data_IF_631092665118
#
_entry.id   IF_631092665118
#
_cell.length_a   1.000
_cell.length_b   1.000
_cell.length_c   1.000
_cell.angle_alpha   90.00
_cell.angle_beta   90.00
_cell.angle_gamma   90.00
#
_symmetry.space_group_name_H-M   'P 1'
#
loop_
_entity.id
_entity.type
_entity.pdbx_description
1 polymer ?
#
# COMPACT_ATOMS: atom_id res chain seq x y z
N UNK A 1 -16.93 -45.84 0.46
CA UNK A 1 -17.09 -45.12 -0.48
C UNK A 1 -18.23 -43.68 -0.08
N UNK A 2 -17.68 -42.89 0.41
CA UNK A 2 -18.66 -41.72 0.51
C UNK A 2 -17.87 -40.81 -0.47
N UNK A 3 -18.90 -39.85 -0.64
CA UNK A 3 -18.30 -38.59 -2.18
C UNK A 3 -18.50 -37.98 -0.76
N UNK A 4 -17.37 -37.37 -1.11
CA UNK A 4 -16.55 -35.39 -0.57
C UNK A 4 -17.32 -34.91 -1.55
N UNK A 5 -17.94 -34.21 -1.46
CA UNK A 5 -18.75 -32.64 -2.04
C UNK A 5 -17.72 -31.73 -2.47
N UNK A 6 -17.14 -31.91 -3.49
CA UNK A 6 -16.00 -30.40 -4.07
C UNK A 6 -17.14 -29.33 -3.74
N UNK A 7 -16.06 -28.71 -2.82
CA UNK A 7 -17.06 -27.56 -2.05
C UNK A 7 -16.61 -26.46 -3.46
N UNK A 8 -17.68 -26.29 -4.77
CA UNK A 8 -18.05 -25.23 -5.66
C UNK A 8 -18.09 -23.65 -4.49
N UNK A 9 -16.69 -23.29 -5.14
CA UNK A 9 -16.80 -22.01 -4.54
C UNK A 9 -17.41 -21.43 -5.93
N UNK A 10 -18.52 -20.14 -5.68
CA UNK A 10 -19.44 -19.41 -7.22
C UNK A 10 -18.03 -18.63 -7.74
N UNK A 11 -17.95 -18.98 -8.89
CA UNK A 11 -17.45 -18.37 -9.97
C UNK A 11 -17.64 -17.05 -10.14
N UNK A 12 -16.78 -15.96 -9.73
CA UNK A 12 -17.17 -14.41 -10.17
C UNK A 12 -17.47 -13.93 -11.39
N UNK A 13 -18.31 -13.39 -11.58
CA UNK A 13 -18.17 -12.88 -13.33
C UNK A 13 -17.33 -12.01 -13.44
N UNK A 14 -16.68 -12.29 -14.51
CA UNK A 14 -15.75 -12.22 -14.77
C UNK A 14 -16.06 -10.57 -15.60
N UNK A 15 -15.37 -9.56 -15.23
CA UNK A 15 -15.43 -7.70 -15.95
C UNK A 15 -14.10 -7.81 -16.18
N UNK A 16 -14.20 -6.87 -17.15
CA UNK A 16 -13.32 -6.38 -18.26
C UNK A 16 -12.31 -5.00 -17.73
N UNK A 17 -11.36 -5.33 -17.12
CA UNK A 17 -10.09 -4.73 -15.94
C UNK A 17 -9.00 -5.64 -16.08
N UNK A 18 -7.80 -4.94 -15.79
CA UNK A 18 -6.78 -4.92 -16.58
C UNK A 18 -5.95 -6.29 -16.93
N UNK A 19 -5.04 -6.10 -18.73
CA UNK A 19 -4.74 -7.01 -18.77
C UNK A 19 -3.72 -7.91 -18.50
N UNK A 20 -3.18 -7.79 -17.07
CA UNK A 20 -1.96 -8.04 -16.26
C UNK A 20 -2.30 -7.74 -14.81
N UNK A 21 -1.64 -9.17 -14.37
CA UNK A 21 -1.93 -9.65 -12.85
C UNK A 21 -0.45 -9.41 -12.02
N UNK A 22 -0.19 -9.06 -10.72
CA UNK A 22 0.88 -9.17 -10.26
C UNK A 22 1.34 -10.67 -9.86
N UNK A 23 0.20 -11.28 -8.66
CA UNK A 23 0.20 -12.52 -8.49
C UNK A 23 1.37 -12.89 -7.25
N UNK A 24 1.87 -11.87 -6.91
CA UNK A 24 2.88 -11.79 -5.56
C UNK A 24 3.13 -10.68 -5.48
N UNK A 25 1.88 -10.02 -4.80
CA UNK A 25 2.11 -8.59 -4.13
C UNK A 25 2.62 -8.99 -2.78
N UNK A 26 3.51 -8.27 -2.18
CA UNK A 26 3.98 -8.50 -1.02
C UNK A 26 4.91 -7.41 -0.42
N UNK A 27 5.07 -6.72 0.85
CA UNK A 27 5.77 -5.67 0.95
C UNK A 27 7.25 -5.62 0.32
N UNK A 28 8.01 -6.91 0.59
CA UNK A 28 9.12 -7.28 -0.28
C UNK A 28 8.96 -6.82 -1.66
N UNK A 29 7.88 -6.80 -2.69
CA UNK A 29 7.71 -6.47 -3.97
C UNK A 29 7.58 -5.23 -4.21
N UNK A 30 7.24 -4.25 -2.86
CA UNK A 30 6.72 -2.80 -3.16
C UNK A 30 8.18 -1.95 -3.04
N UNK A 31 8.42 -1.16 -4.15
CA UNK A 31 9.16 -0.72 -3.90
C UNK A 31 9.38 1.07 -4.16
N UNK A 32 9.82 2.09 -2.91
CA UNK A 32 10.26 3.51 -3.05
C UNK A 32 11.06 4.09 -3.87
N UNK A 33 11.03 5.17 -4.67
CA UNK A 33 12.19 5.62 -5.05
C UNK A 33 12.52 7.10 -4.05
N UNK A 34 13.34 6.96 -3.11
CA UNK A 34 13.72 7.67 -2.50
C UNK A 34 14.06 8.79 -3.04
N UNK A 35 14.59 8.84 -3.81
CA UNK A 35 15.65 10.02 -4.36
C UNK A 35 15.32 11.16 -4.20
N UNK A 36 14.05 11.70 -4.07
CA UNK A 36 13.74 13.23 -4.01
C UNK A 36 13.59 13.66 -2.26
N UNK A 37 13.88 12.45 -1.53
CA UNK A 37 14.33 12.69 -0.04
C UNK A 37 15.39 12.95 0.51
N UNK A 38 16.35 12.73 -0.96
CA UNK A 38 17.90 13.20 -0.27
C UNK A 38 18.47 14.25 -0.73
N UNK A 39 19.70 14.94 -0.41
CA UNK A 39 20.30 15.80 -1.14
C UNK A 39 21.41 15.34 -2.40
N UNK A 40 21.93 13.84 -1.97
CA UNK A 40 22.77 13.53 -2.55
C UNK A 40 22.51 12.09 -3.16
N UNK A 41 22.87 11.27 -4.28
CA UNK A 41 22.57 10.07 -4.24
C UNK A 41 22.84 8.90 -3.45
N UNK A 42 22.01 8.07 -3.20
CA UNK A 42 22.48 6.94 -2.24
C UNK A 42 22.77 5.76 -2.49
N UNK A 43 23.03 4.70 -2.10
CA UNK A 43 23.64 3.16 -2.58
C UNK A 43 22.55 2.60 -2.98
N UNK A 44 22.41 1.92 -4.09
CA UNK A 44 21.44 1.68 -4.19
C UNK A 44 21.04 0.04 -2.87
N UNK A 45 22.19 -0.66 -2.44
CA UNK A 45 21.69 -1.75 -1.73
C UNK A 45 21.50 -1.18 -0.31
N UNK A 46 21.98 0.09 0.12
CA UNK A 46 22.45 0.81 1.32
C UNK A 46 21.46 2.02 1.31
N UNK A 47 20.85 2.35 1.96
CA UNK A 47 19.92 3.80 1.17
C UNK A 47 20.10 4.93 2.49
N UNK A 48 20.64 4.30 3.69
CA UNK A 48 21.09 5.41 4.36
C UNK A 48 22.90 5.67 3.73
N UNK A 49 23.69 5.24 3.08
CA UNK A 49 24.76 5.11 2.52
C UNK A 49 24.89 5.79 1.56
N UNK A 50 25.98 6.92 1.20
CA UNK A 50 26.43 7.51 -0.26
C UNK A 50 26.84 6.58 -1.02
N UNK A 51 26.90 6.79 -2.75
CA UNK A 51 27.67 5.69 -3.58
C UNK A 51 28.80 5.61 -3.15
N UNK A 52 29.58 5.69 -2.54
CA UNK A 52 31.30 5.23 -2.18
C UNK A 52 30.83 4.37 -0.53
N UNK A 53 29.92 4.17 -0.18
CA UNK A 53 29.29 3.05 0.43
C UNK A 53 29.97 3.03 2.11
N UNK A 54 30.30 4.46 2.12
CA UNK A 54 31.54 4.87 3.57
C UNK A 54 30.60 5.95 4.19
N UNK A 55 30.12 6.70 3.31
CA UNK A 55 29.56 7.94 4.02
C UNK A 55 27.84 7.43 4.16
N UNK A 56 27.65 8.02 5.45
CA UNK A 56 26.06 8.04 6.04
C UNK A 56 24.95 8.86 6.10
N UNK A 57 24.41 8.87 5.12
CA UNK A 57 23.21 9.76 4.71
C UNK A 57 22.21 9.41 5.29
N UNK A 58 21.10 10.66 5.50
CA UNK A 58 20.05 10.58 6.19
C UNK A 58 19.09 11.44 5.21
N UNK A 59 17.72 11.18 5.00
CA UNK A 59 16.30 11.97 4.29
C UNK A 59 16.42 12.74 4.74
N UNK A 60 17.04 14.33 4.25
CA UNK A 60 16.66 15.88 4.26
C UNK A 60 15.12 16.31 4.39
N UNK A 61 14.19 15.50 3.46
CA UNK A 61 12.91 16.06 3.59
C UNK A 61 12.25 14.62 3.85
N UNK A 62 10.77 14.92 4.34
CA UNK A 62 9.48 14.09 4.42
C UNK A 62 8.89 14.15 3.00
N UNK A 63 8.05 12.77 3.18
CA UNK A 63 7.39 12.46 1.75
C UNK A 63 6.19 13.35 1.82
N UNK A 64 5.72 14.27 2.69
CA UNK A 64 4.90 15.04 2.83
C UNK A 64 5.54 16.59 2.20
N UNK A 65 6.93 16.50 1.73
CA UNK A 65 7.74 17.95 1.63
C UNK A 65 7.90 17.48 0.43
N UNK A 66 8.50 15.88 -0.50
CA UNK A 66 8.65 15.98 -1.84
C UNK A 66 8.12 15.13 -2.16
N UNK A 67 7.25 14.66 -2.88
CA UNK A 67 6.53 13.26 -3.60
C UNK A 67 7.84 12.65 -3.92
N UNK A 68 7.20 11.35 -3.64
CA UNK A 68 7.81 10.18 -3.84
C UNK A 68 7.33 9.22 -4.70
N UNK A 69 7.66 8.24 -5.39
CA UNK A 69 7.05 7.16 -6.11
C UNK A 69 7.04 5.69 -6.19
N UNK A 70 6.17 4.93 -6.06
CA UNK A 70 6.26 4.06 -5.54
C UNK A 70 6.11 2.33 -6.79
N UNK A 71 6.86 1.56 -7.22
CA UNK A 71 6.87 0.73 -7.69
C UNK A 71 6.62 -0.44 -7.31
N UNK A 72 5.72 -1.57 -8.17
CA UNK A 72 5.48 -2.98 -8.01
C UNK A 72 6.94 -3.70 -8.45
N UNK A 73 7.71 -4.51 -8.06
CA UNK A 73 8.93 -5.25 -8.56
C UNK A 73 8.60 -6.33 -8.53
N UNK A 74 9.23 -7.46 -9.18
CA UNK A 74 9.44 -8.83 -9.49
C UNK A 74 7.99 -9.54 -10.40
N UNK A 75 8.01 -9.40 -11.06
CA UNK A 75 6.98 -9.92 -12.39
C UNK A 75 7.15 -11.27 -12.46
N UNK A 76 7.80 -12.29 -11.89
CA UNK A 76 8.07 -13.55 -11.72
C UNK A 76 6.88 -14.32 -12.18
N UNK A 77 5.92 -14.10 -10.96
CA UNK A 77 4.38 -14.57 -11.01
C UNK A 77 3.53 -13.86 -11.77
N UNK A 78 4.08 -12.94 -12.18
CA UNK A 78 2.76 -11.95 -13.41
C UNK A 78 1.96 -13.13 -14.24
N UNK A 79 0.96 -12.16 -15.01
CA UNK A 79 0.21 -13.00 -15.88
C UNK A 79 -0.07 -11.96 -16.64
N UNK A 80 -0.28 -12.25 -18.00
CA UNK A 80 -0.48 -11.07 -19.37
C UNK A 80 -1.76 -11.92 -19.65
N UNK A 81 -2.55 -11.38 -20.05
CA UNK A 81 -3.93 -11.77 -20.76
C UNK A 81 -4.27 -11.19 -21.80
N UNK A 82 -4.60 -11.98 -23.16
CA UNK A 82 -4.78 -11.13 -24.20
C UNK A 82 -6.38 -10.67 -23.96
N UNK A 83 -7.03 -10.08 -25.01
CA UNK A 83 -8.54 -9.70 -24.96
C UNK A 83 -9.04 -11.05 -25.41
N UNK A 84 -10.56 -11.66 -24.85
CA UNK A 84 -11.15 -12.72 -25.26
C UNK A 84 -10.35 -13.74 -24.27
N UNK A 85 -9.41 -13.65 -24.16
CA UNK A 85 -8.70 -15.10 -23.06
C UNK A 85 -9.38 -15.38 -21.68
N UNK A 86 -9.44 -16.56 -21.59
CA UNK A 86 -9.87 -17.29 -20.17
C UNK A 86 -8.88 -16.56 -19.30
N UNK A 87 -9.66 -15.94 -18.23
CA UNK A 87 -8.58 -15.80 -17.23
C UNK A 87 -8.18 -16.10 -15.55
N UNK A 88 -8.67 -17.60 -15.73
CA UNK A 88 -8.49 -18.40 -14.48
C UNK A 88 -7.32 -19.15 -14.39
N UNK A 89 -6.32 -18.63 -13.86
CA UNK A 89 -4.99 -19.25 -13.64
C UNK A 89 -5.16 -20.46 -12.42
N UNK A 90 -4.17 -21.40 -12.94
CA UNK A 90 -3.50 -22.71 -11.58
C UNK A 90 -2.47 -21.98 -10.97
N UNK A 91 -2.36 -22.88 -9.91
CA UNK A 91 -1.26 -22.85 -9.08
C UNK A 91 -1.09 -22.10 -7.56
N UNK A 92 -0.08 -22.01 -6.51
CA UNK A 92 0.69 -21.84 -5.43
C UNK A 92 1.32 -20.83 -4.86
N UNK A 93 1.90 -20.06 -5.91
CA UNK A 93 3.57 -19.75 -6.13
C UNK A 93 2.70 -17.91 -5.56
N UNK A 94 3.04 -17.67 -4.41
CA UNK A 94 2.67 -16.19 -4.30
C UNK A 94 3.48 -15.84 -2.72
N UNK A 95 4.21 -15.08 -2.00
CA UNK A 95 4.87 -14.44 -0.61
C UNK A 95 3.42 -14.88 0.52
N UNK A 96 2.51 -14.04 -0.43
CA UNK A 96 0.94 -13.48 0.29
C UNK A 96 -0.23 -14.76 -0.84
N UNK A 97 0.04 -15.92 0.31
CA UNK A 97 -1.15 -16.38 -0.68
C UNK A 97 -2.79 -16.16 -0.51
N UNK A 98 -3.74 -16.10 -1.09
CA UNK A 98 -4.62 -15.88 -0.51
C UNK A 98 -4.84 -17.35 -0.78
N UNK A 99 -6.90 -17.30 0.38
CA UNK A 99 -7.04 -18.94 0.42
C UNK A 99 -7.43 -19.74 -0.99
N UNK A 100 -7.80 -19.43 -2.31
CA UNK A 100 -8.25 -20.01 -3.08
C UNK A 100 -6.52 -20.54 -3.91
N UNK A 101 -5.68 -20.04 -3.25
CA UNK A 101 -4.60 -20.32 -4.04
C UNK A 101 -3.59 -21.71 -3.12
N UNK A 102 -4.17 -21.69 -2.41
CA UNK A 102 -3.84 -23.17 -1.64
C UNK A 102 -3.52 -24.45 -1.88
N UNK A 103 -4.95 -24.57 -2.43
CA UNK A 103 -5.33 -25.95 -2.81
C UNK A 103 -4.68 -26.17 -4.21
N UNK A 104 -4.51 -25.08 -5.20
CA UNK A 104 -4.04 -24.81 -6.49
C UNK A 104 -4.55 -24.74 -7.59
N UNK A 105 -6.14 -24.91 -6.96
CA UNK A 105 -7.48 -24.68 -7.79
C UNK A 105 -7.31 -23.88 -8.80
N UNK A 106 -7.74 -23.95 -10.01
CA UNK A 106 -7.89 -22.52 -10.80
C UNK A 106 -8.60 -21.36 -10.08
N UNK A 107 -8.45 -20.20 -10.31
CA UNK A 107 -8.85 -19.29 -9.05
C UNK A 107 -8.71 -17.40 -10.53
N UNK A 108 -9.52 -16.56 -10.04
CA UNK A 108 -9.11 -15.07 -10.37
C UNK A 108 -7.65 -14.81 -9.94
N UNK A 109 -7.22 -14.46 -10.65
CA UNK A 109 -5.66 -13.43 -10.47
C UNK A 109 -5.46 -12.32 -10.16
N UNK A 110 -7.00 -11.62 -10.16
CA UNK A 110 -7.05 -10.06 -10.11
C UNK A 110 -7.88 -10.43 -8.21
N UNK A 111 -8.45 -11.20 -7.99
CA UNK A 111 -9.22 -11.07 -6.95
C UNK A 111 -8.07 -11.79 -5.83
N UNK A 112 -6.90 -12.37 -6.63
CA UNK A 112 -5.58 -12.67 -5.40
C UNK A 112 -4.97 -11.15 -5.15
N UNK A 113 -4.37 -10.75 -6.15
CA UNK A 113 -4.13 -9.70 -5.92
C UNK A 113 -4.60 -8.66 -5.08
N UNK A 114 -6.28 -8.34 -5.05
CA UNK A 114 -6.70 -7.29 -3.77
C UNK A 114 -6.24 -8.09 -2.91
N UNK A 115 -6.65 -9.10 -2.21
CA UNK A 115 -6.17 -10.44 -1.12
C UNK A 115 -5.07 -9.97 -0.63
N UNK A 116 -3.78 -10.65 -1.34
CA UNK A 116 -2.65 -9.63 -1.10
C UNK A 116 -1.93 -8.69 -0.48
N UNK A 117 -2.95 -6.79 -1.15
CA UNK A 117 -3.22 -6.11 -0.98
C UNK A 117 -3.17 -5.73 0.26
N UNK A 118 -4.55 -6.06 0.22
CA UNK A 118 -5.37 -6.51 1.82
C UNK A 118 -4.45 -6.58 3.11
N UNK A 119 -4.17 -7.94 2.43
CA UNK A 119 -2.79 -8.71 3.33
C UNK A 119 -1.95 -8.33 3.97
N UNK A 120 -1.09 -7.31 3.21
CA UNK A 120 -0.16 -6.37 3.71
C UNK A 120 -0.75 -5.12 4.21
N UNK A 121 -2.05 -4.93 4.25
CA UNK A 121 -2.25 -3.41 4.77
C UNK A 121 -2.30 -3.94 5.97
N UNK A 122 -3.41 -5.42 6.55
CA UNK A 122 -3.19 -6.11 7.60
C UNK A 122 -2.48 -6.28 8.53
N UNK A 123 -1.32 -7.34 7.79
CA UNK A 123 -0.44 -7.55 8.40
C UNK A 123 0.84 -6.88 8.87
N UNK A 124 1.23 -6.01 7.93
CA UNK A 124 2.20 -5.14 7.41
C UNK A 124 2.41 -3.91 8.20
N UNK A 125 1.20 -3.25 7.29
CA UNK A 125 1.36 -1.79 7.31
C UNK A 125 0.55 -1.44 8.70
N UNK A 126 -0.77 -1.66 9.17
CA UNK A 126 -1.38 -1.22 10.20
C UNK A 126 -1.07 -1.82 11.88
N UNK A 127 -0.19 -2.66 12.02
CA UNK A 127 -0.09 -3.14 13.00
C UNK A 127 1.51 -2.07 13.00
N UNK A 128 2.33 -2.20 12.30
CA UNK A 128 3.51 -1.08 12.40
C UNK A 128 3.22 0.23 13.03
N UNK A 129 1.94 0.49 12.76
CA UNK A 129 1.28 2.12 13.52
C UNK A 129 -0.13 2.41 13.57
N UNK A 130 -0.47 2.41 14.77
CA UNK A 130 -1.84 2.04 15.34
C UNK A 130 -2.61 3.77 14.62
N UNK A 131 -2.00 4.15 14.26
CA UNK A 131 -2.60 5.78 12.97
C UNK A 131 -3.16 5.15 11.82
N UNK A 132 -3.01 4.31 11.43
CA UNK A 132 -3.71 3.76 10.46
C UNK A 132 -4.79 3.15 10.29
N UNK A 133 -4.84 2.88 11.73
CA UNK A 133 -6.44 2.02 11.79
C UNK A 133 -7.73 2.23 11.25
N UNK A 134 -7.81 3.29 10.38
CA UNK A 134 -8.71 3.56 9.97
C UNK A 134 -8.89 3.13 8.57
N UNK A 135 -7.72 2.17 8.09
CA UNK A 135 -7.56 1.80 6.81
C UNK A 135 -8.14 0.08 7.04
N UNK A 136 -8.23 -0.20 8.22
CA UNK A 136 -8.60 -1.96 8.84
C UNK A 136 -9.93 -1.94 8.23
N UNK A 137 -10.82 -1.17 7.95
CA UNK A 137 -12.54 -1.52 7.62
C UNK A 137 -12.29 -2.27 6.32
N UNK A 138 -11.35 -1.35 4.93
CA UNK A 138 -11.15 -1.91 3.95
C UNK A 138 -10.44 -2.39 3.58
N UNK A 139 -9.23 -2.61 4.61
CA UNK A 139 -8.25 -4.02 4.47
C UNK A 139 -9.09 -5.43 4.57
N UNK A 140 -10.17 -5.32 5.46
CA UNK A 140 -11.30 -6.59 5.87
C UNK A 140 -11.43 -7.18 4.97
N UNK A 141 -12.44 -6.22 3.77
CA UNK A 141 -12.58 -6.17 2.77
C UNK A 141 -12.06 -7.06 1.53
N UNK A 142 -11.03 -6.34 1.63
CA UNK A 142 -9.90 -6.96 0.80
C UNK A 142 -9.37 -8.03 0.96
N UNK A 143 -9.36 -9.08 2.03
CA UNK A 143 -8.93 -9.71 2.29
C UNK A 143 -10.28 -10.87 2.94
N UNK A 144 -11.33 -11.17 2.41
CA UNK A 144 -12.53 -11.42 2.38
C UNK A 144 -11.87 -12.83 1.65
N UNK A 145 -12.52 -13.99 2.21
CA UNK A 145 -12.06 -15.23 1.97
C UNK A 145 -12.85 -16.45 0.93
N UNK A 146 -14.17 -15.67 0.61
CA UNK A 146 -14.59 -15.52 -0.38
C UNK A 146 -13.71 -14.76 -1.90
N UNK A 147 -13.77 -14.85 -2.52
CA UNK A 147 -13.25 -14.39 -3.85
C UNK A 147 -14.20 -12.62 -4.38
N UNK A 148 -15.67 -13.50 -4.25
CA UNK A 148 -16.44 -12.68 -4.76
C UNK A 148 -16.65 -11.62 -4.32
N UNK A 149 -16.92 -11.92 -2.76
CA UNK A 149 -17.04 -10.83 -1.60
C UNK A 149 -16.23 -9.75 -1.71
N UNK A 150 -14.99 -9.89 -1.99
CA UNK A 150 -14.16 -8.95 -2.22
C UNK A 150 -13.98 -7.76 -3.22
N UNK A 151 -13.63 -6.70 -2.81
CA UNK A 151 -13.75 -5.39 -4.04
C UNK A 151 -13.40 -5.58 -5.41
N UNK A 152 -13.46 -4.86 -6.31
CA UNK A 152 -12.58 -4.49 -7.27
C UNK A 152 -11.45 -3.20 -6.98
N UNK A 153 -10.82 -3.79 -8.44
CA UNK A 153 -9.50 -2.93 -7.62
C UNK A 153 -10.08 -0.91 -7.63
N UNK A 154 -10.83 -0.87 -8.35
CA UNK A 154 -11.75 0.14 -8.59
C UNK A 154 -12.57 0.65 -7.48
N UNK A 155 -12.77 -0.07 -6.61
CA UNK A 155 -14.16 0.08 -5.64
C UNK A 155 -13.03 0.31 -4.26
N UNK A 156 -12.02 -0.70 -4.53
CA UNK A 156 -10.68 -1.03 -3.44
C UNK A 156 -10.51 0.29 -3.06
N UNK A 157 -9.64 1.23 -4.71
CA UNK A 157 -9.12 2.18 -4.51
C UNK A 157 -9.56 3.41 -4.08
N UNK A 158 -11.64 3.33 -4.38
CA UNK A 158 -12.54 3.98 -3.92
C UNK A 158 -12.47 4.68 -2.41
N UNK A 159 -12.87 3.17 -1.89
CA UNK A 159 -12.67 3.12 -0.38
C UNK A 159 -11.43 3.17 0.58
N UNK A 160 -11.14 3.51 -0.67
CA UNK A 160 -8.84 3.84 0.35
C UNK A 160 -9.24 5.27 0.81
N UNK A 161 -9.94 5.75 -0.63
CA UNK A 161 -9.63 7.49 -0.93
C UNK A 161 -10.80 7.93 0.90
N UNK A 162 -12.16 7.19 0.15
CA UNK A 162 -12.80 7.61 1.35
C UNK A 162 -12.94 7.46 2.60
N UNK A 163 -11.81 6.22 2.77
CA UNK A 163 -11.20 6.64 4.52
C UNK A 163 -10.38 7.19 4.38
N UNK A 164 -9.84 7.97 3.83
CA UNK A 164 -8.69 9.21 3.90
C UNK A 164 -9.10 10.46 3.92
N UNK A 165 -10.03 10.81 3.38
CA UNK A 165 -11.12 12.20 3.03
C UNK A 165 -11.61 12.14 4.25
N UNK A 166 -12.41 11.17 5.03
CA UNK A 166 -12.69 11.50 5.88
C UNK A 166 -12.28 11.80 7.35
N UNK A 167 -10.52 11.79 7.29
CA UNK A 167 -9.51 12.18 8.02
C UNK A 167 -9.62 13.80 8.26
N UNK A 168 -9.84 14.57 9.76
CA UNK A 168 -9.32 15.74 9.59
C UNK A 168 -8.16 16.13 9.05
N UNK A 169 -7.90 17.41 7.97
CA UNK A 169 -6.87 17.65 7.84
C UNK A 169 -5.56 17.73 8.54
N UNK A 170 -5.42 17.82 9.90
CA UNK A 170 -4.60 17.99 10.83
C UNK A 170 -3.59 16.08 10.82
N UNK A 171 -5.24 15.37 10.50
CA UNK A 171 -4.57 13.93 11.54
C UNK A 171 -3.43 12.89 10.02
N UNK A 172 -4.09 14.02 8.71
CA UNK A 172 -3.33 13.39 7.25
C UNK A 172 -1.79 14.29 7.25
N UNK A 173 -1.39 15.50 7.84
CA UNK A 173 -0.64 15.81 7.83
C UNK A 173 0.21 15.55 9.20
N UNK A 174 -0.16 14.97 10.01
CA UNK A 174 0.29 15.56 11.82
C UNK A 174 1.46 13.66 10.93
N UNK A 175 2.67 13.77 11.81
CA UNK A 175 3.72 12.70 11.54
C UNK A 175 3.28 11.66 12.17
N UNK A 176 3.73 10.52 11.41
CA UNK A 176 3.09 9.12 11.38
C UNK A 176 4.45 8.81 12.87
N UNK A 177 4.51 8.43 13.86
CA UNK A 177 5.01 8.42 14.88
C UNK A 177 5.27 6.80 15.29
N UNK A 178 6.60 5.97 14.91
CA UNK A 178 6.43 4.36 14.94
C UNK A 178 6.51 4.47 16.49
N UNK A 179 6.23 2.98 16.39
CA UNK A 179 5.55 2.31 17.81
C UNK A 179 6.68 2.03 19.06
N UNK A 180 7.96 1.94 18.62
CA UNK A 180 9.24 2.06 19.04
C UNK A 180 9.95 3.31 19.11
N UNK A 181 9.87 4.18 18.66
CA UNK A 181 10.19 5.45 18.80
C UNK A 181 10.97 5.89 20.53
N UNK A 182 11.92 6.52 20.18
CA UNK A 182 12.92 6.95 21.56
C UNK A 182 12.01 8.23 22.08
N UNK A 183 12.02 8.72 23.57
CA UNK A 183 11.36 9.76 23.78
C UNK A 183 12.03 10.75 23.40
N UNK A 184 12.51 10.99 23.45
CA UNK A 184 13.38 12.27 22.23
C UNK A 184 13.36 12.15 20.89
N UNK A 185 13.11 11.39 20.11
CA UNK A 185 12.00 11.28 18.90
C UNK A 185 10.94 11.56 18.66
N UNK A 186 10.33 10.94 19.77
CA UNK A 186 8.65 11.34 19.86
C UNK A 186 8.67 12.54 20.18
N UNK A 187 9.17 13.83 20.83
CA UNK A 187 9.14 14.97 21.36
C UNK A 187 9.55 15.47 20.09
N UNK A 188 10.63 15.26 19.17
CA UNK A 188 10.69 15.89 18.03
C UNK A 188 10.02 15.38 16.84
N UNK A 189 9.37 14.33 16.63
CA UNK A 189 8.07 14.10 15.90
C UNK A 189 7.08 15.52 16.04
N UNK A 190 6.55 15.41 17.62
CA UNK A 190 5.67 15.80 18.04
C UNK A 190 5.64 17.79 17.66
N UNK A 191 6.72 18.25 17.99
CA UNK A 191 7.79 19.80 17.71
C UNK A 191 7.34 19.65 15.92
N UNK A 192 7.57 18.38 14.94
CA UNK A 192 7.60 18.69 13.53
C UNK A 192 6.21 18.94 12.95
N UNK A 193 5.63 18.05 13.92
CA UNK A 193 3.75 18.35 13.88
C UNK A 193 3.55 19.44 13.83
N UNK A 194 3.52 19.88 15.34
CA UNK A 194 3.11 21.75 15.90
C UNK A 194 3.62 22.48 14.48
N UNK A 195 4.95 22.77 14.23
CA UNK A 195 5.39 23.63 12.88
C UNK A 195 4.80 23.06 11.98
N UNK A 196 4.12 22.00 11.55
CA UNK A 196 3.82 21.80 10.08
C UNK A 196 2.60 22.50 10.50
N UNK A 197 1.37 21.80 11.57
CA UNK A 197 0.09 22.86 11.27
C UNK A 197 0.37 24.49 11.50
N UNK A 198 0.86 24.83 12.47
CA UNK A 198 1.22 26.93 12.49
C UNK A 198 1.60 26.79 11.29
N UNK A 199 2.73 26.73 10.81
CA UNK A 199 3.19 26.83 9.08
C UNK A 199 1.61 26.68 7.94
N UNK A 200 0.67 25.70 8.22
CA UNK A 200 -0.52 25.74 7.28
C UNK A 200 -1.24 26.55 7.62
N UNK A 201 -1.79 27.19 8.78
CA UNK A 201 -2.87 27.56 9.43
C UNK A 201 -1.81 29.27 8.95
N UNK A 202 -0.73 29.54 8.98
CA UNK A 202 -0.16 30.71 8.73
C UNK A 202 -0.39 31.10 7.12
N UNK A 203 0.05 30.12 6.30
CA UNK A 203 -0.08 30.07 4.86
C UNK A 203 -1.27 30.50 4.29
N UNK A 204 -2.73 28.83 5.42
CA UNK A 204 -4.16 29.73 4.97
C UNK A 204 -4.63 31.11 4.99
N UNK A 205 -4.40 31.51 6.52
CA UNK A 205 -4.79 33.12 6.84
C UNK A 205 -4.17 33.73 5.68
N UNK A 206 -2.42 33.92 5.40
CA UNK A 206 -2.34 34.80 4.34
C UNK A 206 -2.94 34.74 3.19
N UNK A 207 -3.13 33.71 2.97
CA UNK A 207 -3.80 33.59 1.38
C UNK A 207 -5.29 34.35 1.44
N UNK A 208 -6.11 33.90 2.66
CA UNK A 208 -7.31 35.03 3.11
C UNK A 208 -7.38 36.40 2.67
N UNK A 209 -5.98 37.19 3.41
CA UNK A 209 -5.71 38.51 3.50
C UNK A 209 -4.76 39.17 2.36
N UNK A 210 -4.27 38.11 1.39
CA UNK A 210 -3.57 38.07 -0.13
C UNK A 210 -4.11 37.44 -1.24
N UNK A 211 -5.20 37.69 -1.01
CA UNK A 211 -5.60 37.06 -2.66
C UNK A 211 -4.87 37.31 -3.80
N UNK A 212 -4.54 36.22 -4.22
CA UNK A 212 -3.74 36.32 -5.62
C UNK A 212 -4.58 36.27 -6.50
N UNK A 213 -4.16 37.52 -7.98
CA UNK A 213 -4.70 37.50 -9.27
C UNK A 213 -3.95 36.76 -9.99
#
# INVERSE_FOLDING_TARGET
MSHTGKNTNPLCPIRVEPYSTFSDIASPNIMMDAQPLFTEPFHPYHPFKALDGRTTLYPRYARSQKPVRYYYIDFGYSKRFKEGEGRMVSGWNAREQAPEQVDGDPYDPFKADIYQLGAILRRDLIPSNASLSFLLPIARQMTEEQPCKRPTLAVARRGMNDQFENLSGWRKRWPIIPPFSTPRSRIALYWIGIRTELFHILQTLFRLFVPIY
#
